data_IF_529497576901
#
_entry.id   IF_529497576901
#
_cell.length_a   1.000
_cell.length_b   1.000
_cell.length_c   1.000
_cell.angle_alpha   90.00
_cell.angle_beta   90.00
_cell.angle_gamma   90.00
#
_symmetry.space_group_name_H-M   'P 1'
#
loop_
_entity.id
_entity.type
_entity.pdbx_description
1 polymer ?
#
# COMPACT_ATOMS: atom_id res chain seq x y z
N UNK A 1 -37.41 19.93 -3.94
CA UNK A 1 -36.20 19.68 -5.09
C UNK A 1 -35.41 21.41 -4.79
N UNK A 2 -35.81 22.04 -4.59
CA UNK A 2 -35.04 23.37 -4.51
C UNK A 2 -34.00 23.41 -3.21
N UNK A 3 -35.13 23.32 -1.85
CA UNK A 3 -34.27 23.08 -0.44
C UNK A 3 -32.94 22.14 -0.73
N UNK A 4 -33.24 20.36 -1.37
CA UNK A 4 -32.08 19.98 -1.73
C UNK A 4 -30.77 20.77 -2.89
N UNK A 5 -31.47 21.04 -3.86
CA UNK A 5 -30.53 21.51 -4.73
C UNK A 5 -29.17 22.49 -3.96
N UNK A 6 -29.91 23.11 -2.99
CA UNK A 6 -29.46 24.30 -1.94
C UNK A 6 -28.50 23.44 -0.94
N UNK A 7 -28.97 22.84 -0.52
CA UNK A 7 -28.37 21.66 0.45
C UNK A 7 -27.23 21.00 -0.48
N UNK A 8 -27.22 20.85 -1.51
CA UNK A 8 -26.25 20.29 -2.23
C UNK A 8 -24.90 20.85 -2.68
N UNK A 9 -25.04 22.22 -3.13
CA UNK A 9 -24.71 22.96 -3.48
C UNK A 9 -23.41 23.33 -2.27
N UNK A 10 -24.60 23.94 -1.26
CA UNK A 10 -23.37 24.15 -0.26
C UNK A 10 -22.71 23.03 0.86
N UNK A 11 -22.59 21.73 0.11
CA UNK A 11 -21.93 20.35 0.49
C UNK A 11 -20.56 20.83 -0.27
N UNK A 12 -20.62 20.75 -1.45
CA UNK A 12 -20.00 20.76 -2.43
C UNK A 12 -19.19 22.03 -2.59
N UNK A 13 -19.60 23.23 -1.46
CA UNK A 13 -18.79 24.46 -1.61
C UNK A 13 -18.07 24.02 0.03
N UNK A 14 -18.57 23.49 0.89
CA UNK A 14 -17.67 23.18 2.03
C UNK A 14 -16.53 22.41 1.57
N UNK A 15 -17.07 21.06 0.91
CA UNK A 15 -15.57 20.00 0.76
C UNK A 15 -14.75 20.60 -0.08
N UNK A 16 -15.10 21.56 -1.06
CA UNK A 16 -13.88 22.02 -1.51
C UNK A 16 -13.09 23.37 -0.69
N UNK A 17 -13.69 24.10 0.16
CA UNK A 17 -13.30 24.54 0.78
C UNK A 17 -12.28 24.05 2.45
N UNK A 18 -12.95 22.99 2.35
CA UNK A 18 -12.13 22.10 3.10
C UNK A 18 -10.78 21.27 2.77
N UNK A 19 -10.76 20.84 1.23
CA UNK A 19 -9.87 20.63 0.32
C UNK A 19 -9.10 21.48 0.08
N UNK A 20 -9.28 22.67 -0.01
CA UNK A 20 -8.65 23.84 -0.16
C UNK A 20 -7.40 24.05 1.30
N UNK A 21 -8.14 23.83 2.01
CA UNK A 21 -7.36 24.19 3.76
C UNK A 21 -6.65 22.85 3.60
N UNK A 22 -6.67 21.39 3.35
CA UNK A 22 -5.64 20.11 3.93
C UNK A 22 -5.22 19.97 2.93
N UNK A 23 -4.90 20.69 1.27
CA UNK A 23 -3.71 20.70 0.70
C UNK A 23 -3.29 21.62 1.03
N UNK A 24 -3.04 22.99 1.62
CA UNK A 24 -1.82 23.92 2.03
C UNK A 24 -1.06 23.21 2.66
N UNK A 25 0.46 23.17 2.11
CA UNK A 25 1.68 22.74 2.09
C UNK A 25 2.06 22.69 3.61
N UNK A 26 1.78 23.97 4.60
CA UNK A 26 1.93 24.04 5.81
C UNK A 26 0.84 23.27 6.64
N UNK A 27 -0.14 23.09 6.50
CA UNK A 27 -1.28 22.37 6.97
C UNK A 27 -1.41 21.01 6.97
N UNK A 28 -1.10 20.57 5.64
CA UNK A 28 -0.79 18.95 5.19
C UNK A 28 0.40 18.31 6.15
N UNK A 29 1.52 19.43 6.31
CA UNK A 29 3.11 18.86 6.79
C UNK A 29 2.28 18.92 8.32
N UNK A 30 1.61 19.80 9.01
CA UNK A 30 1.34 19.55 10.18
C UNK A 30 0.60 18.70 11.09
N UNK A 31 -0.43 18.23 10.02
CA UNK A 31 -1.49 17.14 9.96
C UNK A 31 -0.34 15.63 9.96
N UNK A 32 0.82 15.80 9.01
CA UNK A 32 1.66 14.63 8.95
C UNK A 32 2.48 14.35 10.56
N UNK A 33 2.90 15.17 10.72
CA UNK A 33 3.79 15.83 11.68
C UNK A 33 3.21 15.13 13.20
N UNK A 34 1.43 15.15 12.89
CA UNK A 34 0.97 14.68 14.28
C UNK A 34 1.15 13.08 14.05
N UNK A 35 0.83 12.30 13.18
CA UNK A 35 0.90 11.51 13.33
C UNK A 35 2.44 10.02 13.77
N UNK A 36 1.94 8.85 13.72
CA UNK A 36 2.88 7.84 13.81
C UNK A 36 3.98 7.81 12.94
N UNK A 37 5.06 8.01 13.67
CA UNK A 37 6.10 7.66 12.34
C UNK A 37 6.96 6.36 12.69
N UNK A 38 7.22 5.96 11.25
CA UNK A 38 7.71 4.76 11.30
C UNK A 38 9.49 5.07 11.20
N UNK A 39 10.29 4.53 12.00
CA UNK A 39 11.96 4.74 11.65
C UNK A 39 12.03 3.48 10.34
N UNK A 40 13.32 3.67 9.88
CA UNK A 40 14.01 3.36 8.67
C UNK A 40 13.63 1.87 8.72
N UNK A 41 12.95 1.54 7.36
CA UNK A 41 13.01 0.18 6.68
C UNK A 41 14.11 -0.48 5.88
N UNK A 42 15.37 -0.20 6.18
CA UNK A 42 16.77 -0.39 6.39
C UNK A 42 16.94 -1.68 6.72
N UNK A 43 16.51 -2.70 7.67
CA UNK A 43 16.86 -3.68 8.24
C UNK A 43 15.51 -4.73 8.08
N UNK A 44 14.57 -4.36 6.96
CA UNK A 44 13.80 -5.37 6.35
C UNK A 44 13.91 -5.43 4.93
N UNK A 45 13.78 -6.59 4.16
CA UNK A 45 13.66 -6.66 2.73
C UNK A 45 11.75 -6.26 2.41
N UNK A 46 12.19 -5.76 1.91
CA UNK A 46 11.12 -4.83 1.25
C UNK A 46 10.44 -5.22 -0.25
N UNK A 47 9.46 -5.44 -0.80
CA UNK A 47 8.94 -5.12 -2.09
C UNK A 47 8.93 -3.83 -2.43
N UNK A 48 9.62 -3.37 -3.67
CA UNK A 48 9.86 -2.11 -4.19
C UNK A 48 9.32 -2.11 -5.47
N UNK A 49 8.28 -0.97 -5.96
CA UNK A 49 7.76 -0.63 -6.94
C UNK A 49 7.70 0.88 -7.39
N UNK A 50 8.36 1.06 -8.36
CA UNK A 50 8.61 2.48 -8.89
C UNK A 50 10.29 3.22 -9.10
N UNK A 51 10.53 4.01 -9.22
CA UNK A 51 12.25 4.52 -9.48
C UNK A 51 12.42 4.49 -8.04
N UNK A 52 13.92 3.48 -7.69
CA UNK A 52 14.26 4.00 -6.54
C UNK A 52 14.68 5.36 -6.03
N UNK A 53 15.25 5.32 -4.36
CA UNK A 53 14.98 6.66 -4.18
C UNK A 53 14.38 7.82 -4.43
N UNK A 54 13.30 7.46 -4.96
CA UNK A 54 12.22 8.16 -5.36
C UNK A 54 11.54 9.53 -4.34
N UNK A 55 11.68 10.72 -4.55
CA UNK A 55 11.29 12.05 -3.85
C UNK A 55 10.83 11.32 -2.72
N UNK A 56 9.08 10.88 -3.27
CA UNK A 56 8.45 10.51 -1.57
C UNK A 56 8.34 8.72 -2.19
N UNK A 57 8.33 8.78 -0.98
CA UNK A 57 8.14 7.01 -0.14
C UNK A 57 6.82 6.74 0.23
N UNK A 58 5.85 5.98 -0.60
CA UNK A 58 4.85 5.28 -0.11
C UNK A 58 5.52 3.83 0.67
N UNK A 59 4.98 3.38 1.95
CA UNK A 59 5.16 2.08 3.20
C UNK A 59 3.71 1.65 2.79
N UNK A 60 3.47 0.88 2.20
CA UNK A 60 1.71 0.04 2.50
C UNK A 60 2.31 -1.24 3.06
N UNK A 61 1.44 -1.31 4.38
CA UNK A 61 1.33 -2.41 4.87
C UNK A 61 0.10 -3.53 4.40
N UNK A 62 0.40 -4.60 4.10
CA UNK A 62 0.03 -4.96 2.66
C UNK A 62 -0.37 -6.89 3.47
N UNK A 63 -1.83 -7.06 3.23
CA UNK A 63 -2.13 -8.57 2.97
C UNK A 63 -2.65 -9.28 1.48
N UNK A 64 -2.17 -10.02 0.78
CA UNK A 64 -2.52 -9.96 -0.71
C UNK A 64 -4.07 -10.63 -0.38
N UNK A 65 -4.77 -11.55 0.19
CA UNK A 65 -6.06 -11.68 0.44
C UNK A 65 -7.01 -10.64 1.30
N UNK A 66 -6.15 -9.27 1.68
CA UNK A 66 -7.34 -8.08 2.19
C UNK A 66 -8.01 -7.26 0.60
N UNK A 67 -9.28 -7.79 1.03
CA UNK A 67 -9.93 -6.79 0.23
C UNK A 67 -10.21 -5.07 0.19
N UNK A 68 -9.44 -4.56 1.23
CA UNK A 68 -8.88 -3.34 1.33
C UNK A 68 -7.87 -2.64 1.16
N UNK A 69 -6.88 -3.82 0.79
CA UNK A 69 -5.73 -3.65 0.57
C UNK A 69 -5.50 -3.72 -1.11
N UNK A 70 -6.26 -4.68 -1.75
CA UNK A 70 -6.18 -4.46 -3.46
C UNK A 70 -6.86 -3.66 -3.81
N UNK A 71 -8.10 -2.95 -2.84
CA UNK A 71 -8.69 -1.16 -3.46
C UNK A 71 -7.47 -0.47 -3.61
N UNK A 72 -6.82 -0.40 -2.35
CA UNK A 72 -5.51 0.48 -2.33
C UNK A 72 -4.20 0.50 -3.32
N UNK A 73 -4.34 -0.61 -3.47
CA UNK A 73 -3.46 -0.94 -4.73
C UNK A 73 -4.16 -0.69 -6.32
N UNK A 74 -5.68 -0.99 -6.36
CA UNK A 74 -6.15 -0.54 -7.73
C UNK A 74 -5.82 0.78 -7.65
N UNK A 75 -5.60 1.78 -6.61
CA UNK A 75 -5.59 2.66 -7.08
C UNK A 75 -4.30 3.95 -7.26
N UNK A 76 -3.56 3.21 -6.27
CA UNK A 76 -2.43 3.30 -6.27
C UNK A 76 -1.31 3.15 -7.83
N UNK A 77 -1.44 1.83 -8.34
CA UNK A 77 -0.87 1.32 -9.30
C UNK A 77 -0.95 2.33 -10.61
N UNK A 78 -1.62 2.54 -10.54
CA UNK A 78 -2.46 3.60 -11.84
C UNK A 78 -1.48 5.32 -11.47
N UNK A 79 -1.41 5.42 -10.43
CA UNK A 79 -0.50 7.09 -9.80
C UNK A 79 0.90 6.77 -10.23
N UNK A 80 1.23 5.59 -10.11
CA UNK A 80 2.74 4.95 -10.13
C UNK A 80 3.02 5.17 -10.92
N UNK A 81 2.26 4.58 -12.37
CA UNK A 81 2.51 4.56 -13.61
C UNK A 81 2.94 6.28 -14.28
N UNK A 82 1.82 7.28 -13.10
CA UNK A 82 2.01 8.41 -14.23
C UNK A 82 3.05 9.25 -13.69
N UNK A 83 3.24 8.95 -12.12
CA UNK A 83 4.43 9.57 -11.13
C UNK A 83 5.45 8.78 -11.21
N UNK A 84 6.15 9.56 -11.56
CA UNK A 84 8.49 9.35 -11.51
C UNK A 84 8.37 9.03 -10.55
N UNK A 85 8.50 10.14 -9.88
CA UNK A 85 8.63 10.44 -8.30
C UNK A 85 8.11 10.31 -7.42
N UNK A 86 7.25 8.69 -7.31
CA UNK A 86 7.05 8.12 -6.25
C UNK A 86 7.65 6.74 -6.45
N UNK A 87 7.88 6.12 -5.02
CA UNK A 87 8.45 4.65 -4.60
C UNK A 87 7.36 4.11 -3.67
N UNK A 88 6.73 2.98 -4.28
CA UNK A 88 6.12 1.99 -3.26
C UNK A 88 6.31 1.36 -2.86
N UNK A 89 6.63 0.88 -1.59
CA UNK A 89 7.10 -0.31 -0.83
C UNK A 89 6.42 -1.22 -0.23
N UNK A 90 6.46 -2.72 -0.28
CA UNK A 90 5.21 -3.44 -0.21
C UNK A 90 5.79 -4.19 1.46
N UNK A 91 5.47 -4.41 2.62
CA UNK A 91 5.44 -5.32 3.87
C UNK A 91 4.34 -5.66 4.02
N UNK A 92 4.69 -7.23 4.26
CA UNK A 92 3.51 -8.11 4.39
C UNK A 92 3.51 -8.48 5.44
N UNK A 93 2.02 -8.33 6.09
CA UNK A 93 1.48 -8.61 7.50
C UNK A 93 0.29 -9.80 7.27
N UNK A 94 0.68 -10.92 8.07
CA UNK A 94 -0.34 -11.76 7.28
C UNK A 94 -1.13 -12.39 8.50
N UNK A 95 -2.32 -12.36 8.21
CA UNK A 95 -3.39 -13.24 9.15
C UNK A 95 -3.11 -15.05 9.15
N UNK A 96 -1.94 -15.63 9.30
CA UNK A 96 -1.81 -17.13 8.95
C UNK A 96 -2.74 -18.07 9.52
N UNK A 97 -3.67 -17.54 10.88
CA UNK A 97 -4.08 -18.96 11.56
C UNK A 97 -5.82 -18.84 10.68
N UNK A 98 -6.12 -17.92 10.20
CA UNK A 98 -7.01 -17.68 9.81
C UNK A 98 -7.16 -17.94 8.12
N UNK A 99 -6.38 -17.63 7.92
CA UNK A 99 -5.91 -17.39 6.13
C UNK A 99 -4.59 -17.82 5.68
N UNK A 100 -4.36 -19.25 5.71
CA UNK A 100 -3.28 -19.69 5.64
C UNK A 100 -2.90 -19.44 3.95
N UNK A 101 -3.59 -19.20 3.15
CA UNK A 101 -3.19 -19.28 1.63
C UNK A 101 -2.90 -17.83 1.28
N UNK A 102 -2.66 -16.90 2.66
CA UNK A 102 -2.03 -15.54 2.22
C UNK A 102 -0.69 -16.15 2.42
N UNK A 103 0.02 -16.74 3.30
CA UNK A 103 1.32 -16.89 2.87
C UNK A 103 1.59 -17.36 1.51
N UNK A 104 1.19 -18.50 1.11
CA UNK A 104 1.07 -19.13 -0.18
C UNK A 104 1.20 -18.29 -1.16
N UNK A 105 0.67 -17.39 -1.49
CA UNK A 105 0.51 -16.14 -2.05
C UNK A 105 1.73 -15.01 -1.80
N UNK A 106 1.71 -14.51 -0.92
CA UNK A 106 3.12 -13.91 -0.12
C UNK A 106 4.25 -13.93 -0.94
N UNK A 107 4.43 -16.04 -0.22
CA UNK A 107 5.72 -16.65 -0.94
C UNK A 107 6.07 -16.49 -2.77
N UNK A 108 4.85 -16.44 -3.50
CA UNK A 108 5.27 -16.39 -4.78
C UNK A 108 5.21 -15.16 -5.05
N UNK A 109 4.94 -13.91 -4.89
CA UNK A 109 4.87 -12.64 -5.06
C UNK A 109 6.45 -12.21 -4.50
N UNK A 110 6.97 -12.80 -3.97
CA UNK A 110 8.09 -12.40 -3.03
C UNK A 110 9.47 -13.04 -4.23
N UNK A 111 8.61 -14.66 -4.36
CA UNK A 111 9.93 -15.36 -5.49
C UNK A 111 9.88 -14.97 -6.56
N UNK A 112 8.66 -14.10 -6.57
CA UNK A 112 8.62 -13.35 -8.37
C UNK A 112 9.56 -12.12 -8.10
N UNK A 113 9.31 -11.37 -7.38
CA UNK A 113 10.59 -10.29 -7.01
C UNK A 113 11.62 -10.63 -7.32
N UNK A 114 11.91 -11.55 -6.56
CA UNK A 114 13.40 -12.35 -6.13
C UNK A 114 14.07 -12.83 -7.66
N UNK A 115 13.36 -13.32 -8.50
CA UNK A 115 13.59 -13.79 -10.02
C UNK A 115 13.99 -12.68 -10.71
N UNK A 116 12.74 -11.64 -10.62
CA UNK A 116 12.40 -10.64 -12.02
C UNK A 116 11.81 -9.26 -11.51
N UNK A 117 12.03 -8.85 -10.85
CA UNK A 117 11.05 -7.03 -10.72
C UNK A 117 10.23 -6.71 -11.68
N UNK A 118 10.82 -6.73 -12.63
CA UNK A 118 9.66 -6.04 -13.51
C UNK A 118 8.45 -7.10 -13.85
N UNK A 119 8.75 -8.10 -13.68
CA UNK A 119 8.09 -9.44 -13.74
C UNK A 119 6.93 -9.36 -13.18
N UNK A 120 7.32 -9.50 -11.68
CA UNK A 120 6.85 -8.76 -9.96
C UNK A 120 5.65 -7.73 -10.34
N UNK A 121 6.23 -6.57 -11.08
CA UNK A 121 5.52 -5.47 -11.39
C UNK A 121 4.00 -6.04 -12.00
N UNK A 122 4.48 -6.62 -13.09
CA UNK A 122 3.44 -7.11 -14.06
C UNK A 122 2.37 -8.04 -13.42
N UNK A 123 2.55 -9.37 -12.49
CA UNK A 123 1.79 -10.23 -11.84
C UNK A 123 1.13 -9.36 -11.07
N UNK A 124 1.50 -8.63 -10.24
CA UNK A 124 0.79 -8.00 -9.09
C UNK A 124 0.01 -6.70 -9.74
N UNK A 125 0.39 -6.29 -10.68
CA UNK A 125 -0.81 -5.70 -11.19
C UNK A 125 -2.08 -6.49 -12.11
N UNK A 126 -1.66 -7.60 -12.24
CA UNK A 126 -2.77 -8.24 -12.95
C UNK A 126 -3.42 -9.42 -11.89
N UNK A 127 -2.66 -9.20 -10.74
CA UNK A 127 -3.27 -10.49 -9.56
C UNK A 127 -4.21 -9.41 -8.90
N UNK A 128 -4.00 -8.16 -8.83
CA UNK A 128 -4.74 -6.63 -7.96
C UNK A 128 -5.98 -6.34 -9.09
N UNK A 129 -5.67 -6.24 -10.40
CA UNK A 129 -6.70 -5.98 -11.13
C UNK A 129 -7.71 -6.77 -11.67
N UNK A 130 -7.85 -8.45 -11.43
CA UNK A 130 -8.47 -9.42 -11.92
C UNK A 130 -9.11 -10.39 -10.48
N UNK A 131 -8.77 -9.50 -8.98
CA UNK A 131 -8.80 -10.30 -7.96
C UNK A 131 -10.59 -10.23 -7.46
N UNK A 132 -11.27 -11.51 -6.93
CA UNK A 132 -10.88 -12.47 -6.93
C UNK A 132 -10.18 -13.70 -7.39
N UNK A 133 -10.52 -13.48 -8.81
CA UNK A 133 -10.24 -14.68 -9.98
C UNK A 133 -8.74 -14.98 -10.03
N UNK A 134 -7.77 -13.61 -10.24
CA UNK A 134 -5.94 -14.05 -9.96
C UNK A 134 -5.83 -15.20 -8.66
N UNK A 135 -6.36 -14.60 -7.73
CA UNK A 135 -6.45 -15.03 -6.11
C UNK A 135 -6.23 -16.58 -6.37
N UNK A 136 -7.61 -17.05 -7.02
CA UNK A 136 -7.45 -18.72 -7.13
C UNK A 136 -7.22 -19.02 -8.46
N UNK A 137 -6.43 -18.76 -9.31
CA UNK A 137 -5.69 -18.81 -10.47
C UNK A 137 -3.95 -18.75 -9.75
N UNK A 138 -3.50 -17.97 -8.89
CA UNK A 138 -2.50 -18.13 -8.44
C UNK A 138 -2.30 -19.26 -7.39
N UNK A 139 -3.04 -19.98 -6.80
CA UNK A 139 -2.98 -20.58 -5.64
C UNK A 139 -3.55 -21.71 -6.21
N UNK A 140 -3.85 -22.28 -7.65
CA UNK A 140 -4.18 -23.31 -8.28
C UNK A 140 -2.23 -23.92 -9.19
N UNK A 141 -1.79 -23.00 -9.55
CA UNK A 141 -0.82 -22.78 -10.02
C UNK A 141 0.50 -23.15 -8.95
N UNK A 142 0.31 -22.22 -8.18
CA UNK A 142 1.90 -22.39 -6.77
C UNK A 142 2.44 -23.22 -7.27
N UNK A 143 3.79 -22.87 -7.63
CA UNK A 143 5.51 -23.54 -7.81
C UNK A 143 6.30 -22.92 -6.95
N UNK A 144 5.67 -22.91 -5.29
CA UNK A 144 7.17 -22.55 -4.33
C UNK A 144 8.09 -23.54 -4.74
N UNK A 145 9.41 -22.49 -5.33
CA UNK A 145 10.34 -23.64 -5.36
C UNK A 145 11.32 -23.03 -4.24
N UNK A 146 12.36 -23.67 -3.54
CA UNK A 146 12.85 -23.81 -2.34
C UNK A 146 14.07 -23.66 -2.98
N UNK A 147 14.61 -22.05 -2.90
CA UNK A 147 15.53 -20.95 -3.29
C UNK A 147 16.54 -20.92 -2.32
N UNK A 148 17.68 -20.10 -2.57
CA UNK A 148 18.74 -20.17 -1.53
C UNK A 148 18.29 -19.01 -0.80
N UNK A 149 17.10 -18.11 -0.92
CA UNK A 149 16.49 -17.05 -0.17
C UNK A 149 15.44 -18.03 0.60
N UNK A 150 15.51 -17.43 1.92
CA UNK A 150 14.55 -17.69 2.90
C UNK A 150 13.60 -16.93 2.84
N UNK A 151 12.70 -17.02 1.98
CA UNK A 151 11.31 -15.72 1.74
C UNK A 151 10.51 -16.27 3.74
N UNK A 152 10.31 -17.72 4.21
CA UNK A 152 9.67 -17.28 5.29
C UNK A 152 10.46 -16.27 6.75
N UNK A 153 11.94 -16.60 6.76
CA UNK A 153 12.11 -15.35 7.66
C UNK A 153 12.15 -13.98 7.05
N UNK A 154 11.59 -14.03 6.06
CA UNK A 154 11.67 -12.75 5.07
C UNK A 154 10.10 -12.30 5.49
N UNK A 155 9.31 -12.93 5.82
CA UNK A 155 7.73 -12.35 6.10
C UNK A 155 8.11 -12.82 7.63
N UNK A 156 8.56 -13.68 8.65
CA UNK A 156 8.20 -12.97 9.54
C UNK A 156 9.38 -11.94 10.13
N UNK A 157 10.41 -11.14 9.97
CA UNK A 157 10.97 -10.47 9.82
C UNK A 157 10.24 -8.88 9.61
N UNK A 158 9.37 -9.10 8.51
CA UNK A 158 8.15 -8.32 8.18
C UNK A 158 7.54 -7.87 9.55
N UNK A 159 6.83 -8.81 9.92
CA UNK A 159 5.89 -8.96 10.74
C UNK A 159 6.17 -8.63 11.89
N UNK A 160 7.41 -9.05 12.44
CA UNK A 160 8.05 -8.60 13.56
C UNK A 160 8.33 -7.14 13.96
N UNK A 161 8.31 -6.63 12.59
CA UNK A 161 9.24 -4.96 12.25
C UNK A 161 7.27 -4.39 12.38
N UNK A 162 6.47 -5.27 11.83
CA UNK A 162 5.29 -3.89 12.15
C UNK A 162 4.58 -4.24 13.48
N UNK A 163 4.92 -5.54 14.22
CA UNK A 163 4.84 -5.66 15.85
C UNK A 163 5.75 -4.51 16.80
N UNK A 164 6.44 -4.23 16.49
CA UNK A 164 7.73 -3.50 17.35
C UNK A 164 7.00 -2.45 16.80
N UNK A 165 6.48 -1.44 15.71
CA UNK A 165 6.28 -0.61 15.06
C UNK A 165 4.27 -0.40 15.71
N UNK A 166 3.85 -1.11 16.43
CA UNK A 166 2.62 -1.13 17.29
C UNK A 166 1.70 -0.89 15.57
N UNK A 167 2.16 -1.57 14.28
CA UNK A 167 0.97 -2.02 12.85
C UNK A 167 0.33 -3.09 13.23
N UNK A 168 -0.89 -3.21 13.52
CA UNK A 168 -1.57 -4.36 13.88
C UNK A 168 -3.21 -4.71 12.51
N UNK A 169 -3.03 -3.76 11.73
CA UNK A 169 -4.05 -3.63 10.91
C UNK A 169 -3.28 -3.64 9.44
N UNK A 170 -4.07 -4.16 7.96
CA UNK A 170 -4.18 -4.05 6.91
C UNK A 170 -5.17 -3.30 6.50
N UNK A 171 -5.20 -2.45 5.48
CA UNK A 171 -4.46 -1.98 5.03
C UNK A 171 -3.66 -0.50 6.10
N UNK A 172 -2.13 -0.33 5.82
CA UNK A 172 -1.74 0.89 7.10
C UNK A 172 -0.65 1.62 6.35
N UNK A 173 -0.86 2.72 5.54
CA UNK A 173 0.13 3.39 4.56
C UNK A 173 0.55 4.47 5.29
N UNK A 174 2.03 4.35 5.02
CA UNK A 174 2.74 5.83 5.50
C UNK A 174 3.43 6.07 4.03
N UNK A 175 3.77 7.76 4.37
CA UNK A 175 4.34 8.51 3.09
C UNK A 175 5.79 9.13 3.78
N UNK A 176 6.28 9.07 3.21
CA UNK A 176 7.73 9.37 3.90
C UNK A 176 7.97 8.99 5.55
N UNK A 177 8.05 7.76 5.70
CA UNK A 177 8.00 7.47 7.10
C UNK A 177 6.58 7.98 8.11
N UNK A 178 5.83 8.67 7.46
CA UNK A 178 4.76 9.59 8.42
C UNK A 178 3.33 8.75 8.16
N UNK A 179 2.62 7.86 9.62
CA UNK A 179 1.59 7.58 9.10
C UNK A 179 0.43 8.23 8.41
N UNK A 180 -0.40 7.93 7.18
CA UNK A 180 -1.21 8.61 6.49
C UNK A 180 -2.24 9.21 7.36
N UNK A 181 -2.56 10.50 7.82
CA UNK A 181 -3.39 11.03 8.37
C UNK A 181 -5.26 10.78 8.00
N UNK A 182 -5.88 10.37 9.27
CA UNK A 182 -7.16 9.71 8.32
C UNK A 182 -7.91 10.87 7.81
N UNK A 183 -7.41 11.88 7.84
CA UNK A 183 -8.26 13.60 6.93
C UNK A 183 -8.21 12.88 5.17
N UNK A 184 -6.87 12.05 4.67
CA UNK A 184 -6.46 12.05 3.41
C UNK A 184 -6.88 10.68 3.59
N UNK A 185 -6.87 10.53 2.13
CA UNK A 185 -7.27 8.99 1.66
C UNK A 185 -5.68 8.86 0.42
N UNK A 186 -5.47 7.70 -0.22
CA UNK A 186 -4.55 7.08 -0.74
C UNK A 186 -5.15 8.12 -2.28
N UNK A 187 -6.37 8.36 -2.96
CA UNK A 187 -6.64 9.35 -4.22
C UNK A 187 -5.66 10.47 -3.68
N UNK A 188 -5.55 10.60 -2.59
CA UNK A 188 -5.15 12.70 -2.28
C UNK A 188 -3.55 12.79 -2.84
N UNK A 189 -3.13 11.81 -2.94
CA UNK A 189 -1.64 11.64 -3.47
C UNK A 189 -1.46 12.42 -4.43
N UNK A 190 -1.73 12.10 -4.95
CA UNK A 190 -2.25 13.36 -6.78
C UNK A 190 -2.27 14.89 -6.42
N UNK A 191 -2.31 15.42 -5.09
CA UNK A 191 -2.58 16.42 -4.97
C UNK A 191 -1.55 16.91 -4.05
N UNK A 192 -1.05 16.01 -3.38
CA UNK A 192 -0.21 15.62 -1.71
C UNK A 192 1.49 16.19 -2.53
N UNK A 193 1.44 15.82 -3.59
CA UNK A 193 2.94 15.25 -3.98
C UNK A 193 2.96 15.65 -5.66
#
# INVERSE_FOLDING_TARGET
>A
IKQLISTHTKHLSLQRKFNELIYDDNISQYLFSKEAQITSLNKVQKLSIGVPDAKTQLTLIFSPICASCIKELQILLPILHRKKDIQLELVFLLDREKHPESQTITKLLIQEYNNDPDKFSILLEDYVTKYPISKNKLLKEAKITQGEFDIEKLIVAQEEWCLNHKIYTTPTIFINGYKLPNYFSIKDIDYLY
#
